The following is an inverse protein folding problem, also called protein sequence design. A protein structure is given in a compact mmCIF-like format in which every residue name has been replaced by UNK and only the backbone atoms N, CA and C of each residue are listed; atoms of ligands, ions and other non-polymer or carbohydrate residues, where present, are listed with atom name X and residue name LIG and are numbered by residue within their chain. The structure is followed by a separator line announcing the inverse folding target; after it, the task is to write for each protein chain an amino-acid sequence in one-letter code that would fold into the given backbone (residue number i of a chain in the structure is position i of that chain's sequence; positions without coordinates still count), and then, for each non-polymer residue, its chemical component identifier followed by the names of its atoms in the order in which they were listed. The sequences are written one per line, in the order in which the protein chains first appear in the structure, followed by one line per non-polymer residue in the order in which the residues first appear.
data_IF_204536453090
#
_entry.id   IF_204536453090
#
_cell.length_a   1.000
_cell.length_b   1.000
_cell.length_c   1.000
_cell.angle_alpha   90.00
_cell.angle_beta   90.00
_cell.angle_gamma   90.00
#
_symmetry.space_group_name_H-M   'P 1'
#
loop_
_entity.id
_entity.type
_entity.pdbx_description
1 polymer ?
#
# COMPACT_ATOMS: atom_id res chain seq x y z
N UNK A 1 2.97 -1.70 16.00
CA UNK A 1 1.30 -1.09 16.20
C UNK A 1 1.01 -2.44 16.22
N UNK A 2 -0.52 -2.68 17.13
CA UNK A 2 -1.29 -4.07 16.89
C UNK A 2 -2.01 -4.23 15.59
N UNK A 3 -2.23 -5.63 15.05
CA UNK A 3 -2.14 -5.66 13.54
C UNK A 3 -3.82 -5.01 13.56
N UNK A 4 -4.98 -5.44 14.35
CA UNK A 4 -5.87 -4.42 14.16
C UNK A 4 -5.93 -3.01 13.60
N UNK A 5 -5.12 -2.37 14.43
CA UNK A 5 -4.71 -0.67 14.38
C UNK A 5 -4.05 0.14 12.79
N UNK A 6 -3.09 -0.97 12.34
CA UNK A 6 -2.59 -1.45 11.17
C UNK A 6 -3.98 -1.74 9.49
N UNK A 7 -4.39 -2.93 10.40
CA UNK A 7 -5.85 -2.66 9.43
C UNK A 7 -6.59 -1.47 9.44
N UNK A 8 -7.40 -0.86 10.38
CA UNK A 8 -8.05 0.16 10.28
C UNK A 8 -7.24 1.60 9.26
N UNK A 9 -5.98 1.37 10.00
CA UNK A 9 -5.50 2.74 9.18
C UNK A 9 -5.57 2.54 7.37
N UNK A 10 -5.27 1.21 6.92
CA UNK A 10 -4.94 1.07 5.65
C UNK A 10 -6.92 0.86 5.20
N UNK A 11 -7.59 0.67 5.32
CA UNK A 11 -9.11 0.62 5.28
C UNK A 11 -9.19 2.10 5.07
N UNK A 12 -9.19 3.05 6.45
CA UNK A 12 -9.47 4.56 6.52
C UNK A 12 -8.48 5.21 5.32
N UNK A 13 -7.52 4.53 4.66
CA UNK A 13 -6.87 4.92 3.64
C UNK A 13 -7.28 5.14 1.92
N UNK A 14 -7.52 3.34 2.08
CA UNK A 14 -7.65 2.78 0.55
C UNK A 14 -9.58 2.48 0.58
N UNK A 15 -10.03 3.13 1.51
CA UNK A 15 -11.32 2.78 1.59
C UNK A 15 -11.96 0.67 1.59
N UNK A 16 -10.45 0.36 1.50
CA UNK A 16 -10.66 -1.45 1.91
C UNK A 16 -9.39 -1.93 2.60
N UNK A 17 -9.20 -3.01 3.04
CA UNK A 17 -8.04 -3.92 2.67
C UNK A 17 -7.97 -4.21 2.09
N UNK A 18 -6.80 -4.49 1.32
CA UNK A 18 -6.18 -5.21 0.31
C UNK A 18 -6.26 -6.41 0.92
N UNK A 19 -6.60 -7.55 0.25
CA UNK A 19 -6.20 -9.20 0.34
C UNK A 19 -4.40 -9.38 0.62
N UNK A 20 -3.60 -8.94 -0.22
CA UNK A 20 -2.00 -9.22 -0.36
C UNK A 20 -1.55 -8.30 0.80
N UNK A 21 -2.11 -7.45 2.07
CA UNK A 21 -1.65 -6.66 2.81
C UNK A 21 -2.45 -7.60 4.51
N UNK A 22 -3.98 -8.08 3.77
CA UNK A 22 -4.59 -9.28 5.00
C UNK A 22 -3.67 -10.48 4.61
N UNK A 23 -3.21 -11.13 3.71
CA UNK A 23 -2.48 -12.15 3.84
C UNK A 23 -1.02 -11.97 4.96
N UNK A 24 -0.10 -10.52 4.71
CA UNK A 24 0.97 -10.61 5.33
C UNK A 24 0.95 -11.25 6.94
N UNK A 25 2.24 -11.36 7.61
CA UNK A 25 2.55 -12.00 9.02
C UNK A 25 2.50 -10.35 9.38
N UNK A 26 2.06 -10.33 10.98
CA UNK A 26 1.97 -8.55 11.54
C UNK A 26 3.48 -8.14 11.59
N UNK A 27 4.72 -8.76 11.52
CA UNK A 27 5.81 -8.13 12.05
C UNK A 27 6.09 -7.52 10.54
N UNK A 28 5.77 -7.65 9.13
CA UNK A 28 6.11 -7.22 7.94
C UNK A 28 4.80 -6.57 7.47
N UNK A 29 3.39 -6.81 7.92
CA UNK A 29 2.48 -5.87 8.00
C UNK A 29 2.55 -4.36 7.96
N UNK A 30 3.15 -4.29 9.31
CA UNK A 30 2.91 -3.11 9.92
C UNK A 30 4.26 -1.77 9.10
N UNK A 31 5.65 -2.63 9.10
CA UNK A 31 6.82 -2.31 8.10
C UNK A 31 6.44 -1.85 6.72
N UNK A 32 5.73 -2.80 5.98
CA UNK A 32 5.27 -2.73 4.44
C UNK A 32 4.06 -1.50 4.42
N UNK A 33 3.27 -1.45 5.37
CA UNK A 33 2.15 -0.58 5.17
C UNK A 33 2.86 1.32 5.29
N UNK A 34 3.93 1.20 6.49
CA UNK A 34 4.30 2.61 6.78
C UNK A 34 5.00 2.91 5.71
N UNK A 35 5.73 1.89 4.69
CA UNK A 35 6.73 2.49 4.10
C UNK A 35 5.76 2.89 2.66
N UNK A 36 4.55 2.03 2.26
CA UNK A 36 3.80 2.19 1.13
C UNK A 36 2.81 3.68 1.20
N UNK A 37 2.48 4.07 2.76
CA UNK A 37 1.75 5.10 3.19
C UNK A 37 2.56 6.36 2.48
N UNK A 38 3.86 6.00 3.20
CA UNK A 38 4.73 7.54 3.39
C UNK A 38 4.68 7.31 1.89
N UNK A 39 5.00 6.54 0.71
CA UNK A 39 5.42 6.67 -0.38
C UNK A 39 3.94 6.81 -1.20
N UNK A 40 2.92 6.39 -0.87
CA UNK A 40 2.11 6.64 -1.70
C UNK A 40 1.28 7.94 -1.60
N UNK A 41 0.85 8.28 -0.55
CA UNK A 41 0.15 9.11 0.19
C UNK A 41 0.59 10.53 0.21
N UNK A 42 2.45 10.92 -0.05
CA UNK A 42 2.62 12.16 0.08
C UNK A 42 3.51 12.66 -0.95
N UNK A 43 2.55 14.19 -1.62
CA UNK A 43 3.17 14.38 -2.78
C UNK A 43 4.89 15.00 -2.83
N UNK A 44 5.83 14.70 -4.20
CA UNK A 44 6.80 14.43 -4.02
C UNK A 44 7.46 15.25 -5.09
N UNK A 45 8.56 15.17 -5.92
CA UNK A 45 8.40 15.56 -6.86
C UNK A 45 7.33 14.40 -8.10
N UNK A 46 6.93 13.67 -7.62
CA UNK A 46 5.77 12.91 -8.47
C UNK A 46 4.36 13.11 -7.39
N UNK A 47 3.43 13.57 -8.17
CA UNK A 47 2.06 13.54 -7.11
C UNK A 47 2.00 12.31 -7.17
N UNK A 48 1.36 12.10 -5.73
CA UNK A 48 0.21 10.40 -5.56
C UNK A 48 -0.18 9.70 -6.41
N UNK A 49 -0.94 10.55 -7.09
CA UNK A 49 -1.82 10.10 -8.33
C UNK A 49 -0.32 9.19 -9.41
N UNK A 50 0.88 10.22 -10.06
CA UNK A 50 1.45 9.87 -10.63
C UNK A 50 2.49 8.95 -10.20
N UNK A 51 2.76 8.32 -9.00
CA UNK A 51 2.86 7.37 -8.47
C UNK A 51 2.29 5.64 -8.23
N UNK A 52 1.03 6.23 -8.29
CA UNK A 52 0.14 5.06 -8.68
C UNK A 52 0.15 4.53 -9.54
N UNK A 53 -0.13 5.48 -10.92
CA UNK A 53 0.91 5.02 -12.49
C UNK A 53 1.25 4.71 -12.56
N UNK A 54 2.64 4.99 -11.96
CA UNK A 54 3.63 4.03 -12.35
C UNK A 54 3.69 2.59 -11.53
N UNK A 55 3.08 2.82 -10.64
CA UNK A 55 3.10 1.26 -9.77
C UNK A 55 2.29 0.45 -10.63
N UNK A 56 1.37 1.12 -11.64
CA UNK A 56 0.18 0.09 -11.86
C UNK A 56 0.94 -0.23 -13.39
N UNK A 57 1.84 0.37 -14.06
CA UNK A 57 2.61 0.50 -15.14
C UNK A 57 3.52 -0.77 -15.26
N UNK A 58 4.52 -0.74 -13.66
CA UNK A 58 5.07 -1.83 -13.17
C UNK A 58 4.48 -3.41 -13.18
N UNK A 59 3.32 -2.81 -12.34
CA UNK A 59 2.65 -4.13 -12.27
C UNK A 59 2.33 -5.13 -13.54
N UNK A 60 1.79 -4.31 -14.29
CA UNK A 60 1.24 -4.67 -15.70
C UNK A 60 2.89 -5.34 -16.89
N UNK A 61 3.81 -4.60 -16.50
CA UNK A 61 4.86 -5.39 -16.97
C UNK A 61 5.64 -6.46 -16.51
N UNK A 62 5.31 -6.57 -14.74
CA UNK A 62 5.40 -7.58 -14.55
C UNK A 62 4.78 -8.92 -14.37
N UNK A 63 3.32 -8.64 -15.30
CA UNK A 63 2.51 -9.57 -15.04
C UNK A 63 1.83 -9.70 -13.61
N UNK A 64 1.64 -8.96 -12.72
CA UNK A 64 1.27 -9.32 -11.31
C UNK A 64 -0.09 -9.11 -11.40
N UNK A 65 -0.83 -10.69 -10.84
CA UNK A 65 -2.19 -11.28 -11.58
C UNK A 65 -3.28 -9.97 -10.12
N UNK A 66 -2.37 -10.00 -9.45
CA UNK A 66 -2.95 -9.18 -8.05
C UNK A 66 -3.44 -7.84 -8.35
#
# INVERSE_FOLDING_TARGET
MPRQDVLNDIESTFGIVPGFMDGMPDMVLEHTWAFLKDLLMVDTALSAKNKALIGIGAASTFRCDY
#
